data_IF_978999159420
#
_entry.id   IF_978999159420
#
_cell.length_a   1.000
_cell.length_b   1.000
_cell.length_c   1.000
_cell.angle_alpha   90.00
_cell.angle_beta   90.00
_cell.angle_gamma   90.00
#
_symmetry.space_group_name_H-M   'P 1'
#
loop_
_entity.id
_entity.type
_entity.pdbx_description
1 polymer ?
#
# COMPACT_ATOMS: atom_id res chain seq x y z
N UNK A 1 36.29 -13.57 12.87
CA UNK A 1 35.35 -14.86 13.65
C UNK A 1 34.03 -15.01 12.98
N UNK A 2 33.73 -16.81 12.97
CA UNK A 2 32.93 -17.41 12.37
C UNK A 2 31.75 -17.19 13.28
N UNK A 3 30.64 -16.36 13.11
CA UNK A 3 29.37 -16.82 14.44
C UNK A 3 28.95 -18.21 13.81
N UNK A 4 28.99 -18.89 14.78
CA UNK A 4 28.56 -20.50 15.11
C UNK A 4 26.97 -20.40 16.25
N UNK A 5 26.07 -21.39 15.18
CA UNK A 5 25.09 -21.47 16.71
C UNK A 5 25.09 -21.81 17.75
N UNK A 6 26.48 -22.59 17.91
CA UNK A 6 26.58 -24.02 18.42
C UNK A 6 28.14 -22.77 19.93
N UNK A 7 27.30 -23.38 20.89
CA UNK A 7 28.65 -22.49 22.19
C UNK A 7 29.90 -23.67 21.97
N UNK A 8 31.33 -23.07 22.04
CA UNK A 8 32.17 -23.21 21.37
C UNK A 8 33.10 -22.98 22.91
N UNK A 9 33.22 -24.32 23.18
CA UNK A 9 34.92 -24.51 24.35
C UNK A 9 35.92 -24.59 24.17
N UNK A 10 37.20 -23.85 24.47
CA UNK A 10 38.51 -24.37 23.94
C UNK A 10 39.34 -23.91 25.50
N UNK A 11 40.23 -24.24 25.40
CA UNK A 11 41.47 -24.13 26.93
C UNK A 11 42.72 -23.13 26.49
N UNK A 12 42.98 -22.26 26.91
CA UNK A 12 44.16 -21.55 26.75
C UNK A 12 45.10 -22.06 28.20
N UNK A 13 46.58 -22.47 27.81
CA UNK A 13 47.37 -22.67 28.67
C UNK A 13 48.15 -21.60 28.57
N UNK A 14 48.17 -21.31 30.11
CA UNK A 14 49.76 -20.58 30.28
C UNK A 14 50.77 -21.07 30.81
N UNK A 15 51.93 -21.52 30.45
CA UNK A 15 53.19 -21.76 31.27
C UNK A 15 53.72 -20.57 31.79
N UNK A 16 54.23 -21.16 33.01
CA UNK A 16 55.37 -20.05 33.68
C UNK A 16 56.46 -20.73 33.61
N UNK A 17 57.44 -19.59 32.78
CA UNK A 17 58.70 -20.45 32.65
C UNK A 17 59.78 -20.01 34.03
N UNK A 18 59.25 -19.50 34.74
CA UNK A 18 60.12 -19.58 35.88
C UNK A 18 59.98 -20.55 37.15
N UNK A 19 59.10 -21.36 36.91
CA UNK A 19 58.17 -22.55 38.12
C UNK A 19 58.24 -23.17 37.00
N UNK A 20 57.88 -23.35 35.70
CA UNK A 20 57.75 -24.57 35.08
C UNK A 20 56.69 -25.33 35.42
N UNK A 21 55.45 -24.26 35.64
CA UNK A 21 54.57 -24.73 36.11
C UNK A 21 53.05 -24.53 35.09
N UNK A 22 52.04 -25.03 34.56
CA UNK A 22 50.98 -25.24 33.76
C UNK A 22 50.11 -24.64 34.91
N UNK A 23 48.74 -23.89 33.93
CA UNK A 23 47.69 -23.36 34.32
C UNK A 23 47.00 -23.01 33.09
N UNK A 24 45.80 -24.21 33.36
CA UNK A 24 44.68 -23.96 32.09
C UNK A 24 43.81 -23.44 32.53
N UNK A 25 43.17 -22.71 31.62
CA UNK A 25 42.01 -21.87 31.65
C UNK A 25 40.86 -22.36 30.59
N UNK A 26 40.18 -22.51 30.95
CA UNK A 26 38.61 -22.33 29.80
C UNK A 26 37.93 -21.49 29.50
N UNK A 27 37.89 -21.09 27.83
CA UNK A 27 37.48 -20.21 27.68
C UNK A 27 35.63 -20.53 26.62
N UNK A 28 35.08 -20.28 27.38
CA UNK A 28 33.72 -20.67 26.64
C UNK A 28 33.38 -19.30 25.73
N UNK A 29 32.84 -19.24 24.28
CA UNK A 29 32.14 -18.84 23.68
C UNK A 29 31.08 -19.25 23.49
N UNK A 30 29.82 -18.22 24.02
CA UNK A 30 28.37 -18.79 23.56
C UNK A 30 28.34 -18.48 22.29
N UNK A 31 27.17 -19.36 22.23
CA UNK A 31 26.69 -19.76 20.32
C UNK A 31 25.67 -18.47 20.33
N UNK A 32 25.47 -17.94 18.98
CA UNK A 32 25.33 -17.01 18.54
C UNK A 32 23.11 -16.97 18.24
N UNK A 33 22.91 -16.24 18.77
CA UNK A 33 21.12 -16.14 18.62
C UNK A 33 20.93 -15.15 17.86
N UNK A 34 19.97 -15.13 16.80
CA UNK A 34 19.84 -14.20 15.56
C UNK A 34 18.19 -13.58 16.72
N UNK A 35 18.01 -12.48 16.57
CA UNK A 35 17.24 -11.09 17.06
C UNK A 35 16.60 -10.17 15.80
N UNK A 36 15.51 -10.31 15.43
CA UNK A 36 14.84 -9.47 14.73
C UNK A 36 13.72 -8.99 15.82
N UNK A 37 13.87 -7.56 16.31
CA UNK A 37 12.66 -6.84 17.17
C UNK A 37 12.09 -5.74 16.61
N UNK A 38 11.11 -5.46 16.62
CA UNK A 38 10.34 -4.74 15.94
C UNK A 38 9.83 -2.98 17.29
N UNK A 39 10.04 -2.36 17.32
CA UNK A 39 9.51 -1.09 18.37
C UNK A 39 8.09 -1.26 18.61
N UNK A 40 6.99 -1.31 17.53
CA UNK A 40 5.66 -1.64 17.36
C UNK A 40 5.21 -3.01 16.62
N UNK A 41 4.71 -3.97 17.42
CA UNK A 41 4.20 -5.19 16.85
C UNK A 41 2.70 -4.99 15.88
N UNK A 42 2.55 -3.41 16.35
CA UNK A 42 1.13 -3.41 15.28
C UNK A 42 1.29 -1.63 15.17
N UNK A 43 0.54 -1.41 13.60
CA UNK A 43 0.56 0.03 13.35
C UNK A 43 -0.67 -0.11 12.86
N UNK A 44 -1.11 0.95 13.28
CA UNK A 44 -2.91 1.13 12.57
C UNK A 44 -2.77 2.68 11.68
N UNK A 45 -3.38 2.53 10.53
CA UNK A 45 -3.59 3.50 9.65
C UNK A 45 -4.90 3.55 9.07
N UNK A 46 -4.90 4.82 8.99
CA UNK A 46 -6.39 5.48 8.31
C UNK A 46 -6.80 5.12 6.54
N UNK A 47 -7.70 5.11 6.73
CA UNK A 47 -8.52 4.55 5.25
C UNK A 47 -7.82 5.36 4.19
N UNK A 48 -7.68 6.91 4.49
CA UNK A 48 -7.47 7.84 3.89
C UNK A 48 -6.33 9.01 4.56
N UNK A 49 -5.42 9.53 3.70
CA UNK A 49 -4.60 10.27 3.89
C UNK A 49 -4.18 11.35 2.62
N UNK A 50 -3.66 12.19 3.10
CA UNK A 50 -3.05 13.06 1.54
C UNK A 50 -2.22 12.11 1.39
N UNK A 51 -1.27 12.14 -0.13
CA UNK A 51 -0.56 11.31 -0.90
C UNK A 51 0.55 11.26 -0.19
N UNK A 52 1.34 12.67 0.05
CA UNK A 52 3.00 12.72 0.69
C UNK A 52 2.43 12.24 2.20
N UNK A 53 1.48 11.67 3.02
CA UNK A 53 1.42 11.22 3.90
C UNK A 53 0.74 9.65 4.33
N UNK A 54 0.69 9.05 3.26
CA UNK A 54 0.76 7.79 3.20
C UNK A 54 1.84 7.11 3.20
N UNK A 55 2.13 6.91 4.64
CA UNK A 55 3.72 6.10 5.19
C UNK A 55 3.53 6.23 6.60
N UNK A 56 4.45 4.60 6.57
CA UNK A 56 4.60 5.04 8.25
C UNK A 56 5.82 4.03 8.25
N UNK A 57 7.04 4.09 9.19
CA UNK A 57 8.25 3.92 9.56
C UNK A 57 8.25 2.58 10.68
N UNK A 58 9.35 1.61 10.21
CA UNK A 58 9.39 0.78 11.87
C UNK A 58 10.45 0.48 11.60
N UNK A 59 10.96 0.89 12.89
CA UNK A 59 12.26 0.34 13.41
C UNK A 59 12.42 -0.80 13.77
N UNK A 60 13.18 -1.04 13.41
CA UNK A 60 14.00 -2.41 13.29
C UNK A 60 15.35 -3.32 14.30
N UNK A 61 15.45 -3.79 15.15
CA UNK A 61 16.70 -4.04 15.55
C UNK A 61 16.94 -5.14 15.46
N UNK A 62 17.95 -5.46 14.80
CA UNK A 62 18.15 -6.85 14.14
C UNK A 62 19.93 -7.07 14.16
N UNK A 63 20.63 -7.99 14.31
CA UNK A 63 21.72 -8.74 14.50
C UNK A 63 22.16 -9.31 13.05
N UNK A 64 21.29 -9.66 12.26
CA UNK A 64 21.29 -10.43 10.84
C UNK A 64 20.50 -9.56 10.07
N UNK A 65 20.99 -10.00 9.00
CA UNK A 65 19.95 -9.36 7.54
C UNK A 65 18.76 -10.16 7.27
N UNK A 66 17.96 -9.75 6.79
CA UNK A 66 16.50 -10.32 7.11
C UNK A 66 15.76 -10.09 5.84
N UNK A 67 14.87 -10.56 5.10
CA UNK A 67 13.59 -10.51 4.35
C UNK A 67 12.68 -10.13 4.85
N UNK A 68 11.49 -9.01 4.07
CA UNK A 68 10.07 -8.37 4.50
C UNK A 68 9.19 -9.11 3.66
N UNK A 69 8.49 -10.44 4.59
CA UNK A 69 7.81 -10.55 3.34
C UNK A 69 6.45 -10.16 3.75
N UNK A 70 5.18 -9.80 2.52
CA UNK A 70 4.28 -9.22 2.82
C UNK A 70 3.67 -10.48 2.52
N UNK A 71 2.07 -10.68 2.86
CA UNK A 71 1.09 -11.90 3.01
C UNK A 71 0.78 -11.47 1.61
N UNK A 72 0.10 -12.84 1.05
CA UNK A 72 -0.78 -12.16 -0.44
C UNK A 72 -1.53 -11.49 -0.21
N UNK A 73 -1.81 -10.43 -1.61
CA UNK A 73 -2.84 -9.80 -1.70
C UNK A 73 -2.39 -8.47 -1.08
N UNK A 74 -1.46 -8.19 0.53
CA UNK A 74 -1.04 -6.98 0.88
C UNK A 74 -0.30 -6.42 -0.58
N UNK A 75 0.59 -6.53 -1.41
CA UNK A 75 1.32 -5.93 -1.82
C UNK A 75 0.54 -5.06 -2.67
N UNK A 76 -0.75 -5.44 -3.29
CA UNK A 76 -1.84 -4.35 -3.60
C UNK A 76 -2.10 -3.18 -2.81
N UNK A 77 -1.21 -2.75 -1.54
CA UNK A 77 -1.66 -1.35 -0.85
C UNK A 77 -0.61 -1.79 0.11
N UNK A 78 0.45 -2.10 0.18
CA UNK A 78 1.55 -1.87 0.56
C UNK A 78 2.67 -1.73 -0.17
N UNK A 79 3.82 -1.10 0.06
CA UNK A 79 4.77 -1.36 -0.55
C UNK A 79 5.75 -1.11 0.43
N UNK A 80 6.75 -1.16 0.27
CA UNK A 80 8.16 -0.99 1.56
C UNK A 80 9.25 -0.81 1.02
N UNK A 81 10.35 0.11 1.41
CA UNK A 81 12.02 0.41 0.77
C UNK A 81 12.61 -0.37 1.94
N UNK A 82 13.34 -1.20 2.07
CA UNK A 82 14.37 -1.68 3.39
C UNK A 82 15.78 -0.81 3.04
N UNK A 83 16.10 -0.39 3.67
CA UNK A 83 17.69 -0.04 4.19
C UNK A 83 18.41 -1.08 4.26
N UNK A 84 19.59 -1.11 3.23
CA UNK A 84 20.66 -1.86 3.45
C UNK A 84 21.45 -2.28 4.53
N UNK A 85 21.78 -3.58 5.37
CA UNK A 85 21.79 -3.49 6.26
C UNK A 85 23.75 -3.71 6.16
N UNK A 86 24.28 -2.69 6.51
CA UNK A 86 25.87 -3.22 6.85
C UNK A 86 26.35 -4.01 8.00
N UNK A 87 26.29 -5.08 7.95
CA UNK A 87 26.41 -6.31 9.31
C UNK A 87 27.53 -6.37 9.33
N UNK A 88 29.09 -5.41 9.09
CA UNK A 88 30.37 -5.65 8.80
C UNK A 88 31.07 -6.47 10.05
N UNK A 89 30.61 -6.27 11.60
CA UNK A 89 31.47 -6.75 12.49
C UNK A 89 30.80 -7.00 13.99
N UNK A 90 30.07 -8.57 13.73
CA UNK A 90 29.27 -9.21 15.05
C UNK A 90 28.12 -9.58 15.51
N UNK A 91 27.74 -9.56 16.34
CA UNK A 91 26.03 -9.85 16.76
C UNK A 91 25.59 -9.07 17.49
N UNK A 92 26.17 -7.81 17.23
CA UNK A 92 25.19 -6.93 18.17
C UNK A 92 24.22 -6.33 17.04
N UNK A 93 23.28 -6.12 17.79
CA UNK A 93 21.79 -5.94 16.79
C UNK A 93 21.89 -4.16 16.75
N UNK A 94 21.59 -3.94 15.69
CA UNK A 94 21.68 -2.53 14.83
C UNK A 94 20.09 -1.59 14.59
N UNK A 95 19.90 -0.92 14.52
CA UNK A 95 18.67 -0.28 14.66
C UNK A 95 18.59 -0.09 13.50
N UNK A 96 17.40 -0.10 12.23
CA UNK A 96 17.24 0.37 11.17
C UNK A 96 15.74 0.84 10.92
N UNK A 97 15.19 2.12 10.02
CA UNK A 97 14.10 2.11 9.81
C UNK A 97 13.28 1.24 8.19
N UNK A 98 12.59 0.77 8.20
CA UNK A 98 11.90 0.28 7.18
C UNK A 98 10.59 1.55 6.91
N UNK A 99 10.59 2.05 5.38
CA UNK A 99 9.27 2.53 5.33
C UNK A 99 8.63 1.97 4.73
N UNK A 100 7.33 2.16 5.03
CA UNK A 100 6.09 1.31 4.22
C UNK A 100 5.33 2.41 3.47
N UNK A 101 4.83 2.26 2.56
CA UNK A 101 4.14 3.35 1.42
C UNK A 101 2.37 2.63 1.91
N UNK A 102 1.24 3.18 1.58
CA UNK A 102 0.08 2.77 1.75
C UNK A 102 -0.70 3.50 0.68
N UNK A 103 -2.05 2.93 0.17
CA UNK A 103 -2.81 2.90 -0.75
C UNK A 103 -4.03 3.31 0.14
N UNK A 104 -5.09 4.15 -0.37
CA UNK A 104 -6.26 4.23 0.28
C UNK A 104 -7.21 3.46 0.23
N UNK A 105 -7.87 3.12 1.47
CA UNK A 105 -8.99 2.19 1.17
C UNK A 105 -9.69 2.58 1.11
N UNK A 106 -10.58 2.61 -0.08
CA UNK A 106 -11.98 2.79 -0.32
C UNK A 106 -13.38 1.88 -0.54
N UNK A 107 -12.76 0.56 0.56
CA UNK A 107 -14.17 -0.34 0.63
C UNK A 107 -14.40 -0.27 1.89
N UNK A 108 -15.51 -0.98 2.46
CA UNK A 108 -16.00 -0.97 3.53
C UNK A 108 -15.81 -1.98 4.60
N UNK A 109 -14.96 -2.76 4.42
CA UNK A 109 -14.37 -3.66 5.04
C UNK A 109 -12.18 -2.96 5.71
N UNK A 110 -12.33 -3.23 7.05
CA UNK A 110 -10.53 -3.43 7.35
C UNK A 110 -9.51 -4.22 6.19
N UNK A 111 -8.81 -3.46 6.03
CA UNK A 111 -7.28 -4.48 5.11
C UNK A 111 -5.96 -4.77 6.33
N UNK A 112 -5.96 -6.10 6.60
CA UNK A 112 -4.82 -6.61 7.68
C UNK A 112 -4.15 -6.88 6.67
N UNK A 113 -2.98 -6.54 7.14
CA UNK A 113 -1.47 -7.62 6.85
C UNK A 113 -0.83 -7.98 7.71
N UNK A 114 0.09 -9.02 7.87
CA UNK A 114 0.67 -10.22 8.64
C UNK A 114 2.04 -9.72 8.00
N UNK A 115 2.93 -9.17 8.11
CA UNK A 115 4.22 -8.89 7.56
C UNK A 115 5.12 -9.83 8.54
N UNK A 116 5.77 -10.56 7.93
CA UNK A 116 7.14 -11.99 8.12
C UNK A 116 8.62 -11.06 8.42
N UNK A 117 9.37 -10.89 9.09
CA UNK A 117 10.92 -10.79 9.18
C UNK A 117 11.25 -12.15 8.66
N UNK A 118 12.48 -12.39 8.42
CA UNK A 118 12.73 -13.78 8.36
C UNK A 118 14.31 -13.45 7.93
N UNK A 119 14.91 -14.02 8.61
CA UNK A 119 16.65 -14.42 8.37
C UNK A 119 16.55 -14.49 7.17
N UNK A 120 17.55 -13.49 6.18
CA UNK A 120 18.23 -14.15 5.39
C UNK A 120 19.02 -15.80 5.07
N UNK A 121 19.72 -15.81 6.10
CA UNK A 121 20.16 -17.05 6.31
C UNK A 121 19.64 -17.93 7.23
N UNK A 122 19.69 -18.81 6.91
CA UNK A 122 19.35 -20.58 7.64
C UNK A 122 19.90 -20.15 9.35
N UNK A 123 19.34 -19.42 10.09
CA UNK A 123 19.85 -19.67 11.55
C UNK A 123 18.85 -20.19 12.51
N UNK A 124 19.35 -21.53 12.42
CA UNK A 124 17.89 -22.21 13.51
C UNK A 124 17.33 -21.74 15.10
N UNK A 125 18.34 -20.70 15.72
CA UNK A 125 18.13 -20.10 17.01
C UNK A 125 18.28 -18.57 17.12
N UNK A 126 16.87 -18.70 17.51
CA UNK A 126 16.94 -16.78 17.60
C UNK A 126 15.03 -16.46 17.58
N UNK A 127 14.84 -15.25 17.85
CA UNK A 127 13.53 -14.99 17.61
C UNK A 127 13.54 -13.67 16.53
N UNK A 128 12.20 -13.53 15.52
CA UNK A 128 11.88 -12.61 14.96
C UNK A 128 10.42 -12.30 15.80
N UNK A 129 10.21 -10.55 15.57
CA UNK A 129 8.60 -10.32 15.54
C UNK A 129 8.20 -10.27 14.35
N UNK A 130 6.34 -10.13 14.07
CA UNK A 130 5.91 -10.19 12.81
C UNK A 130 5.52 -8.86 13.05
N UNK A 131 4.97 -8.27 11.89
CA UNK A 131 4.41 -6.97 12.18
C UNK A 131 2.65 -6.65 11.35
N UNK A 132 1.97 -6.54 12.20
CA UNK A 132 0.23 -6.47 12.01
C UNK A 132 0.17 -5.10 11.40
N UNK A 133 -0.32 -4.92 10.58
CA UNK A 133 -0.88 -3.38 9.42
C UNK A 133 -2.35 -3.74 9.78
N UNK A 134 -2.94 -3.09 10.01
CA UNK A 134 -4.66 -2.62 10.36
C UNK A 134 -4.74 -1.37 9.59
N UNK A 135 -5.56 -1.49 8.42
CA UNK A 135 -6.12 -0.31 7.76
C UNK A 135 -7.87 -0.22 7.96
N UNK A 136 -8.11 1.24 8.56
CA UNK A 136 -9.48 0.90 8.48
C UNK A 136 -10.02 1.10 7.21
N UNK A 137 -11.53 0.85 7.48
CA UNK A 137 -12.90 0.76 6.45
C UNK A 137 -13.05 2.01 6.28
N UNK A 138 -13.37 2.40 4.55
CA UNK A 138 -13.80 3.36 4.91
C UNK A 138 -15.52 3.38 5.34
N UNK A 139 -15.83 5.09 5.32
CA UNK A 139 -17.09 5.03 5.32
C UNK A 139 -18.65 4.78 4.12
N UNK A 140 -19.58 3.86 4.72
CA UNK A 140 -20.42 3.15 4.01
C UNK A 140 -20.52 4.39 3.47
N UNK A 141 -20.93 4.25 1.63
CA UNK A 141 -21.95 5.48 0.65
C UNK A 141 -22.83 4.80 0.68
N UNK A 142 -24.11 5.53 0.27
CA UNK A 142 -25.67 5.23 0.39
C UNK A 142 -25.40 5.15 -1.15
N UNK A 143 -25.12 3.75 -2.07
CA UNK A 143 -25.42 3.65 -3.59
C UNK A 143 -26.95 4.32 -3.72
N UNK A 144 -26.92 4.69 -5.22
CA UNK A 144 -28.08 5.20 -5.75
C UNK A 144 -29.09 6.79 -5.10
N UNK A 145 -28.45 7.07 -4.66
CA UNK A 145 -28.89 8.46 -4.16
C UNK A 145 -27.95 9.86 -4.76
N UNK A 146 -28.38 10.64 -4.50
CA UNK A 146 -27.73 11.93 -5.18
C UNK A 146 -26.35 11.96 -3.83
N UNK A 147 -26.66 12.11 -2.40
CA UNK A 147 -25.60 11.96 -1.48
C UNK A 147 -24.29 10.80 -1.76
N UNK A 148 -24.85 9.70 -1.84
CA UNK A 148 -24.25 8.88 -2.49
C UNK A 148 -23.36 8.82 -3.39
N UNK A 149 -23.82 9.45 -4.99
CA UNK A 149 -23.10 10.19 -5.98
C UNK A 149 -21.96 11.34 -5.70
N UNK A 150 -22.43 12.07 -4.18
CA UNK A 150 -21.02 13.02 -3.87
C UNK A 150 -20.59 12.54 -3.08
N UNK A 151 -20.85 11.50 -2.32
CA UNK A 151 -19.74 10.92 -1.25
C UNK A 151 -18.48 10.22 -2.36
N UNK A 152 -19.23 9.36 -3.03
CA UNK A 152 -18.58 8.69 -4.41
C UNK A 152 -17.09 9.50 -5.23
N UNK A 153 -17.70 10.78 -5.54
CA UNK A 153 -16.85 11.28 -6.27
C UNK A 153 -15.78 12.42 -5.40
N UNK A 154 -16.25 12.17 -4.49
CA UNK A 154 -15.63 12.64 -3.18
C UNK A 154 -14.12 11.74 -2.64
N UNK A 155 -14.84 10.67 -2.61
CA UNK A 155 -13.96 9.56 -2.19
C UNK A 155 -12.92 9.51 -3.77
N UNK A 156 -13.56 9.35 -4.84
CA UNK A 156 -12.95 9.24 -6.10
C UNK A 156 -11.29 10.20 -6.20
N UNK A 157 -12.02 11.55 -5.80
CA UNK A 157 -11.12 12.78 -6.17
C UNK A 157 -10.38 12.36 -4.78
N UNK A 158 -10.15 12.11 -3.75
CA UNK A 158 -8.93 11.83 -2.80
C UNK A 158 -8.22 10.84 -3.38
N UNK A 159 -9.03 9.73 -3.42
CA UNK A 159 -7.94 8.71 -3.70
C UNK A 159 -7.24 8.92 -4.98
N UNK A 160 -7.56 9.68 -5.86
CA UNK A 160 -6.67 9.92 -7.45
C UNK A 160 -6.00 11.15 -6.89
N UNK A 161 -5.66 11.89 -5.90
CA UNK A 161 -5.06 13.02 -4.95
C UNK A 161 -5.21 14.01 -6.13
N UNK A 162 -6.54 14.88 -6.32
CA UNK A 162 -6.42 15.59 -7.28
C UNK A 162 -6.23 16.97 -6.52
N UNK A 163 -5.84 18.08 -7.33
CA UNK A 163 -5.36 19.28 -7.33
C UNK A 163 -6.35 20.51 -6.73
N UNK A 164 -7.93 20.21 -7.14
CA UNK A 164 -9.05 20.91 -7.16
C UNK A 164 -10.05 19.77 -6.17
N UNK A 165 -10.04 20.67 -5.11
CA UNK A 165 -11.20 19.95 -4.18
C UNK A 165 -12.44 20.76 -4.70
N UNK A 166 -13.57 19.94 -4.27
CA UNK A 166 -15.04 20.15 -4.93
C UNK A 166 -15.45 21.27 -2.97
N UNK A 167 -16.00 21.79 -3.26
CA UNK A 167 -16.78 22.84 -1.86
C UNK A 167 -17.49 21.59 -1.65
N UNK A 168 -17.54 21.23 -0.21
CA UNK A 168 -18.26 19.94 0.39
C UNK A 168 -19.85 21.34 0.49
N UNK A 169 -19.36 22.55 1.05
CA UNK A 169 -20.85 23.47 1.56
C UNK A 169 -21.71 23.41 0.33
N UNK A 170 -21.49 23.54 -0.57
CA UNK A 170 -21.98 23.83 -1.86
C UNK A 170 -22.44 22.38 -2.52
N UNK A 171 -24.36 22.40 -3.25
CA UNK A 171 -24.28 21.25 -3.57
C UNK A 171 -23.67 21.05 -5.07
N UNK A 172 -23.90 19.55 -5.19
CA UNK A 172 -22.95 19.04 -6.08
C UNK A 172 -23.63 19.35 -7.98
N UNK A 173 -24.77 19.69 -7.85
CA UNK A 173 -25.05 20.10 -8.87
C UNK A 173 -24.26 21.55 -9.34
N UNK A 174 -23.55 22.41 -8.60
CA UNK A 174 -22.54 23.45 -8.52
C UNK A 174 -20.98 23.45 -8.43
N UNK A 175 -21.02 21.94 -8.40
CA UNK A 175 -19.46 21.34 -8.80
C UNK A 175 -19.28 21.92 -9.97
N UNK A 176 -17.64 22.51 -10.03
CA UNK A 176 -17.12 22.20 -11.65
C UNK A 176 -17.05 21.10 -12.27
N UNK A 177 -17.22 20.95 -13.40
CA UNK A 177 -17.21 19.89 -14.33
C UNK A 177 -17.94 18.63 -13.54
N UNK A 178 -19.38 18.91 -13.45
CA UNK A 178 -20.69 17.93 -12.72
C UNK A 178 -21.53 18.54 -13.04
N UNK A 179 -22.28 17.79 -13.58
CA UNK A 179 -23.71 18.03 -14.49
C UNK A 179 -24.61 16.47 -13.52
N UNK A 180 -25.73 17.02 -13.21
CA UNK A 180 -26.64 16.10 -12.63
C UNK A 180 -28.11 15.89 -13.41
N UNK A 181 -28.63 14.51 -13.18
CA UNK A 181 -30.29 14.74 -13.53
C UNK A 181 -30.83 15.69 -13.72
N UNK A 182 -31.49 16.51 -14.08
CA UNK A 182 -33.03 17.58 -13.82
C UNK A 182 -34.22 16.62 -13.39
N UNK A 183 -34.17 15.92 -13.93
CA UNK A 183 -35.45 15.27 -13.94
C UNK A 183 -35.54 13.74 -13.94
N UNK A 184 -36.86 12.95 -14.19
CA UNK A 184 -36.53 11.50 -13.76
C UNK A 184 -36.30 10.83 -12.91
N UNK A 185 -36.42 9.56 -12.75
CA UNK A 185 -35.79 8.47 -11.78
C UNK A 185 -34.82 9.27 -10.65
N UNK A 186 -33.75 10.02 -11.58
CA UNK A 186 -32.38 9.91 -11.39
C UNK A 186 -32.05 11.06 -10.62
N UNK A 187 -33.14 12.20 -10.67
CA UNK A 187 -33.28 13.38 -10.51
C UNK A 187 -31.81 13.78 -9.09
N UNK A 188 -31.32 14.25 -9.58
CA UNK A 188 -30.43 15.33 -8.93
C UNK A 188 -28.69 13.94 -8.96
N UNK A 189 -28.80 12.54 -9.05
CA UNK A 189 -27.97 12.19 -9.53
C UNK A 189 -26.77 12.62 -10.59
N UNK A 190 -25.29 12.15 -10.19
CA UNK A 190 -24.68 12.45 -11.23
C UNK A 190 -25.04 12.13 -12.47
N UNK A 191 -24.56 13.09 -13.53
CA UNK A 191 -25.25 12.37 -15.06
C UNK A 191 -23.28 12.94 -16.08
N UNK A 192 -22.50 13.70 -15.62
CA UNK A 192 -21.66 13.88 -16.43
C UNK A 192 -20.48 14.19 -14.93
N UNK A 193 -19.32 13.40 -14.70
CA UNK A 193 -18.22 14.30 -14.12
C UNK A 193 -16.70 13.68 -14.69
N UNK A 194 -15.80 14.45 -14.86
CA UNK A 194 -14.29 14.83 -15.17
C UNK A 194 -13.84 14.98 -13.84
N UNK A 195 -12.89 14.28 -13.71
CA UNK A 195 -11.58 13.46 -12.80
C UNK A 195 -10.31 14.15 -13.76
N UNK A 196 -9.46 15.16 -13.15
CA UNK A 196 -8.55 16.23 -13.95
C UNK A 196 -7.67 16.39 -12.81
N UNK A 197 -6.38 16.69 -13.75
CA UNK A 197 -5.53 17.18 -12.73
C UNK A 197 -4.89 16.28 -11.56
N UNK A 198 -4.22 15.49 -11.18
CA UNK A 198 -4.09 14.45 -10.30
C UNK A 198 -2.99 13.90 -10.86
N UNK A 199 -2.32 13.34 -10.10
CA UNK A 199 -0.58 12.64 -10.50
C UNK A 199 -0.66 11.36 -9.44
N UNK A 200 -1.88 10.42 -9.29
CA UNK A 200 -1.79 9.63 -8.75
C UNK A 200 -1.06 8.41 -9.36
N UNK A 201 -0.74 7.22 -8.67
CA UNK A 201 -0.02 6.17 -9.50
C UNK A 201 -1.16 4.85 -9.21
N UNK A 202 -2.42 5.14 -8.69
CA UNK A 202 -2.92 4.33 -7.99
C UNK A 202 -4.25 3.60 -9.53
N UNK A 203 -4.84 2.72 -9.10
CA UNK A 203 -6.06 2.18 -10.22
C UNK A 203 -6.74 2.99 -10.06
N UNK A 204 -7.94 3.02 -10.77
CA UNK A 204 -9.26 3.50 -11.11
C UNK A 204 -10.17 3.17 -9.41
N UNK A 205 -10.46 4.24 -8.88
CA UNK A 205 -11.37 4.07 -7.26
C UNK A 205 -12.30 3.35 -7.61
N UNK A 206 -12.34 2.44 -6.34
CA UNK A 206 -13.43 1.54 -6.55
C UNK A 206 -14.89 2.03 -6.08
N UNK A 207 -15.03 3.31 -5.76
CA UNK A 207 -16.31 3.86 -6.01
C UNK A 207 -16.98 4.43 -7.30
N UNK A 208 -15.87 4.26 -8.55
CA UNK A 208 -16.78 4.89 -9.55
C UNK A 208 -17.52 4.09 -10.05
N UNK A 209 -18.14 2.46 -9.55
CA UNK A 209 -19.23 1.72 -9.42
C UNK A 209 -20.32 2.20 -8.81
N UNK A 210 -20.55 3.43 -8.31
CA UNK A 210 -21.72 3.68 -7.51
C UNK A 210 -21.86 4.65 -8.15
N UNK A 211 -21.28 5.52 -9.56
CA UNK A 211 -21.65 6.26 -10.36
C UNK A 211 -23.21 5.86 -11.00
N UNK A 212 -23.97 4.70 -11.15
CA UNK A 212 -24.59 3.97 -11.78
C UNK A 212 -25.80 5.27 -12.42
N UNK A 213 -25.70 6.51 -12.55
CA UNK A 213 -26.70 6.86 -12.98
C UNK A 213 -25.87 7.53 -13.82
N UNK A 214 -24.60 7.78 -14.12
CA UNK A 214 -23.87 8.58 -15.14
C UNK A 214 -23.67 8.08 -16.53
N UNK A 215 -23.98 9.27 -17.55
CA UNK A 215 -24.11 8.45 -18.92
C UNK A 215 -22.32 9.03 -19.43
N UNK A 216 -21.95 9.99 -18.99
CA UNK A 216 -20.22 10.51 -19.19
C UNK A 216 -19.41 10.43 -18.03
N UNK A 217 -18.27 9.87 -18.51
CA UNK A 217 -16.92 9.74 -17.02
C UNK A 217 -15.94 10.20 -18.15
N UNK A 218 -14.99 11.21 -17.82
CA UNK A 218 -13.81 11.80 -18.06
C UNK A 218 -13.14 11.42 -17.01
N UNK A 219 -12.30 10.23 -17.08
CA UNK A 219 -10.49 10.71 -16.33
C UNK A 219 -9.53 10.93 -16.97
N UNK A 220 -8.55 11.71 -16.85
CA UNK A 220 -7.67 12.39 -17.32
C UNK A 220 -6.66 12.72 -16.27
N UNK A 221 -5.29 12.35 -16.45
CA UNK A 221 -4.31 12.47 -15.61
C UNK A 221 -3.48 12.98 -16.19
N UNK A 222 -2.97 14.13 -15.83
CA UNK A 222 -1.89 15.10 -16.02
C UNK A 222 -0.33 14.99 -15.77
N UNK A 223 -0.14 13.22 -15.22
CA UNK A 223 1.28 12.60 -15.12
C UNK A 223 1.67 11.54 -16.37
N UNK A 224 2.70 12.22 -16.69
CA UNK A 224 3.48 11.41 -17.50
C UNK A 224 4.10 10.02 -16.64
N UNK A 225 3.13 9.33 -17.01
CA UNK A 225 3.18 8.19 -16.07
C UNK A 225 3.14 6.83 -17.59
N UNK A 226 4.25 6.89 -18.32
CA UNK A 226 4.16 6.04 -19.53
C UNK A 226 4.65 4.70 -18.76
N UNK A 227 4.56 3.98 -17.72
CA UNK A 227 5.13 2.68 -17.61
C UNK A 227 3.72 1.90 -16.74
N UNK A 228 2.94 1.76 -16.69
CA UNK A 228 1.99 1.55 -16.08
C UNK A 228 1.60 0.12 -17.14
N UNK A 229 1.53 -0.98 -16.14
CA UNK A 229 0.78 -2.15 -16.43
C UNK A 229 -0.94 -2.28 -16.21
N UNK A 230 -1.70 -1.50 -16.31
CA UNK A 230 -2.98 -1.03 -15.41
C UNK A 230 -4.08 -1.53 -16.28
N UNK A 231 -5.07 -2.34 -16.55
CA UNK A 231 -6.43 -2.60 -17.33
C UNK A 231 -7.33 -1.47 -16.60
N UNK A 232 -8.42 -1.37 -17.11
CA UNK A 232 -9.91 -0.51 -16.88
C UNK A 232 -10.17 -0.83 -15.27
N UNK A 233 -10.12 -2.11 -14.61
CA UNK A 233 -10.26 -2.40 -13.15
C UNK A 233 -11.82 -3.10 -13.97
N UNK A 234 -11.95 -3.64 -12.70
CA UNK A 234 -13.89 -4.19 -13.14
C UNK A 234 -14.80 -3.38 -12.29
N UNK A 235 -14.92 -2.45 -11.31
CA UNK A 235 -15.16 -1.56 -10.98
C UNK A 235 -16.13 -0.74 -12.29
N UNK A 236 -15.28 0.19 -13.28
CA UNK A 236 -15.88 0.74 -13.95
C UNK A 236 -17.33 -0.20 -15.08
N UNK A 237 -16.92 -1.35 -15.48
CA UNK A 237 -17.44 -2.35 -16.39
C UNK A 237 -19.21 -2.07 -15.40
N UNK A 238 -19.05 -2.14 -14.25
CA UNK A 238 -20.93 -2.24 -13.72
C UNK A 238 -21.56 -0.43 -14.03
N UNK A 239 -21.00 -0.23 -14.70
CA UNK A 239 -21.57 1.75 -15.12
C UNK A 239 -22.36 1.21 -16.16
N UNK A 240 -23.42 0.26 -16.63
CA UNK A 240 -24.61 -0.57 -17.64
C UNK A 240 -24.73 0.86 -18.31
N UNK A 241 -25.53 1.91 -17.58
CA UNK A 241 -25.77 3.75 -18.39
C UNK A 241 -24.91 4.45 -18.98
N UNK A 242 -23.87 3.73 -18.71
CA UNK A 242 -22.71 4.82 -19.63
C UNK A 242 -22.26 4.65 -20.89
N UNK A 243 -22.68 6.20 -21.65
CA UNK A 243 -22.51 6.16 -22.67
C UNK A 243 -21.14 6.94 -23.48
N UNK A 244 -20.38 7.75 -22.45
CA UNK A 244 -19.05 8.41 -22.81
C UNK A 244 -18.59 8.03 -21.97
N UNK A 245 -17.16 6.86 -22.51
CA UNK A 245 -15.45 7.14 -21.24
C UNK A 245 -14.62 7.70 -22.16
N UNK A 246 -13.85 8.73 -21.26
CA UNK A 246 -12.16 9.18 -21.61
C UNK A 246 -11.93 8.76 -20.28
N UNK A 247 -10.45 7.75 -20.93
CA UNK A 247 -9.58 7.53 -19.56
C UNK A 247 -8.14 7.79 -20.67
N UNK A 248 -8.04 9.14 -19.91
CA UNK A 248 -6.54 9.64 -20.70
C UNK A 248 -5.55 10.00 -19.85
N UNK A 249 -4.05 9.71 -20.32
CA UNK A 249 -2.84 9.38 -19.61
C UNK A 249 -3.11 8.77 -18.66
N UNK A 250 -3.48 7.72 -18.37
CA UNK A 250 -3.81 7.10 -16.81
C UNK A 250 -2.39 5.80 -17.06
N UNK A 251 -1.83 5.45 -18.56
CA UNK A 251 -1.14 4.21 -18.61
C UNK A 251 -1.86 2.70 -18.36
N UNK A 252 -2.94 3.09 -19.37
CA UNK A 252 -4.10 1.52 -19.45
C UNK A 252 -3.32 0.98 -20.44
N UNK A 253 -3.11 -0.14 -20.86
CA UNK A 253 -2.61 -1.35 -21.43
C UNK A 253 -3.51 -1.73 -21.74
N UNK A 254 -4.44 -2.39 -21.23
CA UNK A 254 -5.70 -3.27 -21.61
C UNK A 254 -6.83 -2.95 -20.69
N UNK A 255 -8.13 -3.66 -21.31
CA UNK A 255 -9.00 -3.39 -21.06
C UNK A 255 -9.76 -4.52 -20.40
N UNK A 256 -10.54 -4.64 -18.75
CA UNK A 256 -10.86 -5.65 -18.35
C UNK A 256 -11.93 -6.55 -18.75
N UNK A 257 -11.69 -8.28 -19.00
CA UNK A 257 -12.98 -8.39 -19.70
C UNK A 257 -14.01 -8.20 -19.60
N UNK A 258 -14.51 -7.97 -18.37
CA UNK A 258 -16.15 -7.63 -18.19
C UNK A 258 -16.48 -6.32 -19.10
N UNK A 259 -15.71 -5.74 -19.09
CA UNK A 259 -15.85 -4.64 -20.01
C UNK A 259 -16.96 -4.56 -21.74
N UNK A 260 -17.02 -5.93 -22.33
CA UNK A 260 -18.35 -6.07 -22.36
C UNK A 260 -19.32 -5.95 -21.80
N UNK A 261 -19.39 -5.72 -20.69
CA UNK A 261 -20.86 -5.43 -19.97
C UNK A 261 -21.31 -3.51 -20.53
N UNK A 262 -20.47 -2.67 -20.77
CA UNK A 262 -21.04 -1.43 -21.49
C UNK A 262 -22.16 -1.64 -22.70
N UNK A 263 -22.72 -2.45 -22.54
CA UNK A 263 -23.40 -2.26 -23.86
C UNK A 263 -24.65 -0.78 -24.69
N UNK A 264 -24.15 0.20 -23.48
CA UNK A 264 -24.83 1.79 -24.19
C UNK A 264 -23.67 2.49 -24.33
N UNK A 265 -22.40 1.85 -24.32
CA UNK A 265 -21.29 2.76 -24.88
C UNK A 265 -21.32 3.19 -26.03
N UNK A 266 -21.34 4.33 -26.69
CA UNK A 266 -21.33 4.99 -27.79
C UNK A 266 -20.15 5.76 -28.36
N UNK A 267 -19.40 5.89 -27.20
CA UNK A 267 -18.18 6.60 -27.17
C UNK A 267 -17.04 5.97 -26.20
N UNK A 268 -15.70 5.59 -26.78
CA UNK A 268 -14.83 5.33 -26.04
C UNK A 268 -13.27 5.79 -26.24
N UNK A 269 -12.64 7.05 -25.47
CA UNK A 269 -11.10 7.54 -25.80
C UNK A 269 -10.64 7.13 -24.80
N UNK A 270 -9.34 5.97 -25.03
CA UNK A 270 -8.40 5.53 -24.27
C UNK A 270 -7.22 6.36 -24.55
N UNK A 271 -6.86 7.79 -25.52
CA UNK A 271 -5.99 8.31 -25.31
C UNK A 271 -4.63 8.47 -24.31
N UNK A 272 -3.40 8.18 -24.56
CA UNK A 272 -2.78 8.00 -23.58
C UNK A 272 -1.72 9.48 -23.45
#
# INVERSE_FOLDING_TARGET
>A
STLSVEQRTGSVRIHNLDTDENKDFAVVQEGFEYQIVLEKPQIDVDDYADYDSRYFEVKVKSNVDYDVILPDGAENWLTFKKPELNLDRGARPRESKIRFDWRVNSRDNERIADIEFKPKKDVSMGQHDALKVVQKAALPIPVGTPAGDSLAILAISRALNMFTEWDTAERMEHWSNVSVWKDGPDKGRVRYVQFFMFKTMEEIPFEIQYLTAAEEIIIYSNANHFLRNLDTGEHITKLTNLKRLTIGAYGLTSLHPDFKNLKNLEYLDLSS
#
